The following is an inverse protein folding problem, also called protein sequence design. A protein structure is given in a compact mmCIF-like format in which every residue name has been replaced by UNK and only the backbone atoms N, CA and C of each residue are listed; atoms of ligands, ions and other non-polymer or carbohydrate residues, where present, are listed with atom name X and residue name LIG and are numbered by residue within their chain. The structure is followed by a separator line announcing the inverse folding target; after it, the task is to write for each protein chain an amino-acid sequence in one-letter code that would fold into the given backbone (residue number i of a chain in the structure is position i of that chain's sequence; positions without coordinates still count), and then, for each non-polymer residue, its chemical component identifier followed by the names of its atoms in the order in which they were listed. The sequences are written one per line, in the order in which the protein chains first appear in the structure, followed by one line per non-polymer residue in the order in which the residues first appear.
data_IF_258900773009
#
_entry.id   IF_258900773009
#
_cell.length_a   1.000
_cell.length_b   1.000
_cell.length_c   1.000
_cell.angle_alpha   90.00
_cell.angle_beta   90.00
_cell.angle_gamma   90.00
#
_symmetry.space_group_name_H-M   'P 1'
#
loop_
_entity.id
_entity.type
_entity.pdbx_description
1 polymer ?
#
# COMPACT_ATOMS: atom_id res chain seq x y z
N UNK A 1 -13.14 23.45 -7.51
CA UNK A 1 -13.41 22.21 -8.74
C UNK A 1 -13.01 20.79 -7.70
N UNK A 2 -13.32 19.94 -8.06
CA UNK A 2 -13.30 18.97 -6.87
C UNK A 2 -12.10 18.32 -7.47
N UNK A 3 -10.93 18.14 -6.75
CA UNK A 3 -9.85 17.00 -7.34
C UNK A 3 -9.77 15.92 -7.46
N UNK A 4 -9.40 15.91 -8.74
CA UNK A 4 -9.08 14.63 -9.53
C UNK A 4 -7.85 14.03 -9.06
N UNK A 5 -8.49 12.62 -9.00
CA UNK A 5 -6.83 11.99 -8.44
C UNK A 5 -7.12 10.71 -8.82
N UNK A 6 -5.97 10.19 -8.96
CA UNK A 6 -5.73 8.69 -9.57
C UNK A 6 -4.79 8.62 -8.61
N UNK A 7 -5.01 6.92 -8.23
CA UNK A 7 -4.20 6.13 -6.96
C UNK A 7 -3.62 4.89 -7.96
N UNK A 8 -2.44 4.84 -7.81
CA UNK A 8 -1.36 3.31 -8.61
C UNK A 8 -0.62 2.36 -7.62
N UNK A 9 -0.88 1.33 -7.41
CA UNK A 9 -0.38 0.46 -6.60
C UNK A 9 -0.25 -0.79 -6.92
N UNK A 10 0.34 -2.04 -5.91
CA UNK A 10 0.57 -3.29 -6.48
C UNK A 10 1.53 -3.71 -7.86
N UNK A 11 2.63 -2.87 -8.20
CA UNK A 11 3.47 -3.02 -8.85
C UNK A 11 4.92 -3.31 -8.27
N UNK A 12 5.62 -4.04 -9.33
CA UNK A 12 7.17 -4.68 -8.82
C UNK A 12 7.67 -2.92 -9.03
N UNK A 13 9.10 -3.12 -8.95
CA UNK A 13 10.18 -1.69 -8.84
C UNK A 13 10.46 -1.94 -10.03
N UNK A 14 10.90 -2.60 -10.85
CA UNK A 14 11.01 -3.06 -12.36
C UNK A 14 10.30 -2.55 -13.30
N UNK A 15 8.67 -2.83 -13.08
CA UNK A 15 7.57 -2.29 -13.89
C UNK A 15 7.44 -0.53 -13.47
N UNK A 16 7.64 0.02 -12.45
CA UNK A 16 7.50 1.79 -12.77
C UNK A 16 7.71 2.62 -13.61
N UNK A 17 8.80 2.38 -14.26
CA UNK A 17 9.22 3.09 -15.34
C UNK A 17 8.23 2.62 -16.43
N UNK A 18 7.79 1.73 -16.54
CA UNK A 18 6.49 1.44 -17.59
C UNK A 18 5.73 1.93 -16.63
N UNK A 19 4.92 1.65 -15.94
CA UNK A 19 3.83 2.56 -15.52
C UNK A 19 3.83 3.88 -15.85
N UNK A 20 4.75 4.88 -15.11
CA UNK A 20 4.64 5.72 -15.38
C UNK A 20 4.49 6.81 -17.10
N UNK A 21 5.21 5.94 -17.96
CA UNK A 21 5.23 6.38 -19.21
C UNK A 21 3.72 5.63 -19.63
N UNK A 22 3.34 5.05 -18.95
CA UNK A 22 1.81 4.45 -19.17
C UNK A 22 0.69 5.85 -19.12
N UNK A 23 1.23 6.77 -17.59
CA UNK A 23 0.30 6.90 -17.06
C UNK A 23 0.47 8.60 -17.52
N UNK A 24 1.51 8.68 -18.70
CA UNK A 24 1.89 9.49 -19.37
C UNK A 24 1.33 10.02 -20.36
N UNK A 25 0.94 9.19 -20.65
CA UNK A 25 0.29 8.73 -22.06
C UNK A 25 -1.27 8.64 -21.79
N UNK A 26 -1.85 8.67 -20.68
CA UNK A 26 -3.28 8.13 -20.53
C UNK A 26 -4.39 9.17 -20.51
N UNK A 27 -3.70 10.71 -20.97
CA UNK A 27 -4.29 11.58 -21.30
C UNK A 27 -5.39 12.19 -20.18
N UNK A 28 -4.93 12.41 -19.06
CA UNK A 28 -5.02 12.68 -17.11
C UNK A 28 -6.12 14.24 -17.73
N UNK A 29 -6.84 14.74 -17.55
CA UNK A 29 -6.42 15.97 -17.45
C UNK A 29 -5.90 16.74 -16.59
N UNK A 30 -5.50 17.86 -17.05
CA UNK A 30 -4.89 18.96 -16.09
C UNK A 30 -4.88 19.19 -14.40
N UNK A 31 -3.91 18.52 -14.17
CA UNK A 31 -4.00 18.92 -12.17
C UNK A 31 -4.50 17.78 -11.74
N UNK A 32 -4.71 16.50 -12.31
CA UNK A 32 -5.12 15.34 -11.85
C UNK A 32 -3.94 15.10 -10.76
N UNK A 33 -3.93 14.62 -9.77
CA UNK A 33 -2.95 14.06 -8.75
C UNK A 33 -2.63 12.62 -8.82
N UNK A 34 -1.47 11.99 -9.21
CA UNK A 34 -1.63 10.63 -9.29
C UNK A 34 -0.63 10.21 -8.48
N UNK A 35 -1.10 9.42 -7.51
CA UNK A 35 -0.39 9.00 -5.79
C UNK A 35 0.02 7.64 -6.97
N UNK A 36 1.29 7.22 -6.12
CA UNK A 36 2.05 6.06 -6.92
C UNK A 36 2.08 5.45 -5.46
N UNK A 37 2.07 4.33 -5.06
CA UNK A 37 2.41 3.68 -4.07
C UNK A 37 2.96 2.02 -3.85
N UNK A 38 4.43 1.52 -3.58
CA UNK A 38 5.21 0.67 -3.34
C UNK A 38 4.42 -0.24 -1.76
N UNK A 39 4.53 -1.27 -1.59
CA UNK A 39 4.51 -1.95 -0.42
C UNK A 39 5.53 -1.21 0.29
N UNK A 40 4.62 -1.14 1.48
CA UNK A 40 6.18 -0.29 2.61
C UNK A 40 6.69 0.90 1.84
N UNK A 41 7.33 1.76 2.42
CA UNK A 41 8.63 2.94 1.97
C UNK A 41 9.92 2.31 1.46
N UNK A 42 9.89 2.94 0.05
CA UNK A 42 11.08 2.68 -0.78
C UNK A 42 11.35 3.93 -1.07
N UNK A 43 12.87 4.02 -1.23
CA UNK A 43 13.75 5.18 -1.53
C UNK A 43 13.94 5.25 -2.90
N UNK A 44 14.08 4.15 -4.24
CA UNK A 44 14.02 3.86 -5.45
C UNK A 44 12.73 4.19 -5.45
N UNK A 45 11.87 3.66 -5.36
CA UNK A 45 10.53 4.34 -6.26
C UNK A 45 9.95 5.75 -5.55
N UNK A 46 10.49 5.97 -4.56
CA UNK A 46 10.35 7.49 -3.77
C UNK A 46 10.51 8.19 -5.29
N UNK A 47 11.69 8.34 -5.52
CA UNK A 47 12.82 8.74 -6.46
C UNK A 47 12.54 9.00 -7.59
N UNK A 48 12.52 8.49 -8.03
CA UNK A 48 11.27 7.63 -8.99
C UNK A 48 9.89 8.49 -9.53
N UNK A 49 9.36 8.88 -8.98
CA UNK A 49 8.21 8.76 -8.87
C UNK A 49 8.20 10.30 -8.24
N UNK A 50 9.16 11.38 -7.63
CA UNK A 50 9.34 12.44 -7.16
C UNK A 50 9.77 13.02 -8.58
N UNK A 51 10.62 12.42 -9.65
CA UNK A 51 11.20 13.18 -10.75
C UNK A 51 9.88 13.20 -11.79
N UNK A 52 8.79 12.17 -11.69
CA UNK A 52 7.94 12.20 -12.38
C UNK A 52 6.74 14.05 -12.02
N UNK A 53 6.38 14.65 -12.57
CA UNK A 53 5.67 15.56 -12.63
C UNK A 53 4.52 15.59 -11.66
N UNK A 54 3.95 14.71 -12.22
CA UNK A 54 2.53 14.37 -11.82
C UNK A 54 2.28 13.34 -10.77
N UNK A 55 3.60 12.75 -10.52
CA UNK A 55 3.38 11.70 -9.37
C UNK A 55 4.37 12.24 -8.20
N UNK A 56 3.11 11.16 -7.23
CA UNK A 56 2.73 11.91 -5.43
C UNK A 56 3.32 10.42 -5.32
N UNK A 57 4.56 10.25 -4.16
CA UNK A 57 4.69 8.88 -3.46
C UNK A 57 4.30 8.91 -2.59
N UNK A 58 3.04 7.76 -2.39
CA UNK A 58 2.32 7.44 -1.24
C UNK A 58 2.42 5.62 -1.13
N UNK A 59 3.46 5.52 -0.03
CA UNK A 59 3.97 3.97 0.42
C UNK A 59 2.70 3.29 0.86
N UNK A 60 2.01 2.07 0.35
CA UNK A 60 1.02 1.35 0.85
C UNK A 60 1.48 0.25 2.48
N UNK A 61 0.43 0.29 2.95
CA UNK A 61 0.67 -0.47 4.48
C UNK A 61 -0.62 -1.27 4.75
N UNK A 62 -0.18 -2.73 5.01
CA UNK A 62 -1.19 -3.91 5.69
C UNK A 62 -1.99 -3.24 7.02
N UNK A 63 -3.32 -3.46 7.15
CA UNK A 63 -3.24 -4.09 8.75
C UNK A 63 -3.84 -5.08 8.75
N UNK A 64 -3.85 -6.76 8.37
CA UNK A 64 -4.16 -7.38 8.81
C UNK A 64 -3.15 -8.71 8.53
N UNK A 65 -1.96 -7.66 7.78
CA UNK A 65 -1.09 -9.10 7.03
C UNK A 65 -0.22 -8.50 8.07
N UNK A 66 0.78 -9.46 8.54
CA UNK A 66 2.20 -9.69 8.95
C UNK A 66 3.16 -8.77 8.10
N UNK A 67 4.10 -7.67 8.72
CA UNK A 67 4.79 -7.36 8.15
C UNK A 67 5.79 -6.89 9.12
N UNK A 68 7.06 -6.53 8.66
CA UNK A 68 8.08 -6.44 10.08
C UNK A 68 7.32 -5.02 11.08
N UNK A 69 6.80 -4.53 10.65
CA UNK A 69 5.90 -3.36 11.70
C UNK A 69 5.22 -3.91 12.83
N UNK A 70 4.69 -5.15 12.45
CA UNK A 70 4.21 -6.36 13.59
C UNK A 70 4.77 -6.84 14.31
N UNK A 71 6.11 -6.66 14.54
CA UNK A 71 7.73 -7.88 14.80
C UNK A 71 7.87 -7.05 15.71
N UNK A 72 8.14 -5.48 15.63
CA UNK A 72 8.99 -4.67 16.63
C UNK A 72 8.66 -3.26 16.07
N UNK A 73 9.13 -2.10 16.72
CA UNK A 73 9.14 -0.82 16.13
C UNK A 73 10.46 -0.55 15.85
N UNK A 74 10.31 0.70 15.12
CA UNK A 74 12.03 1.54 14.67
C UNK A 74 12.33 2.54 14.67
N UNK A 75 12.48 2.49 16.18
CA UNK A 75 12.64 3.86 16.62
C UNK A 75 13.93 3.72 17.02
N UNK A 76 14.75 5.03 16.66
CA UNK A 76 16.29 5.17 17.41
C UNK A 76 16.12 5.56 19.01
N UNK A 77 17.30 4.80 19.81
CA UNK A 77 17.49 5.07 21.25
C UNK A 77 16.84 6.07 21.75
N UNK A 78 16.88 7.38 20.98
CA UNK A 78 16.38 8.89 21.50
C UNK A 78 14.98 8.98 21.46
N UNK A 79 14.54 9.00 20.44
CA UNK A 79 13.10 8.14 19.80
C UNK A 79 12.21 7.89 20.87
N UNK A 80 13.26 6.07 21.13
CA UNK A 80 11.94 5.34 22.56
C UNK A 80 11.95 5.71 23.69
N UNK A 81 12.92 7.29 24.12
CA UNK A 81 12.66 7.63 25.40
C UNK A 81 11.83 8.75 25.71
N UNK A 82 11.47 9.51 24.50
CA UNK A 82 10.14 9.90 24.42
C UNK A 82 9.03 9.45 23.86
N UNK A 83 8.81 8.16 23.79
CA UNK A 83 7.72 7.44 23.46
C UNK A 83 7.37 6.37 24.69
N UNK A 84 6.13 6.13 24.84
CA UNK A 84 5.61 5.45 25.81
C UNK A 84 5.68 3.95 25.43
N UNK A 85 6.75 2.93 26.43
CA UNK A 85 6.53 1.64 26.46
C UNK A 85 6.20 0.75 26.48
N UNK A 86 4.43 1.24 26.54
CA UNK A 86 3.46 0.15 26.24
C UNK A 86 3.45 -0.30 24.54
N UNK A 87 3.19 -1.16 24.32
CA UNK A 87 2.80 -2.04 22.87
C UNK A 87 4.13 -1.53 22.34
N UNK A 88 5.20 -1.45 23.24
CA UNK A 88 6.90 -1.82 22.09
C UNK A 88 7.10 -2.84 21.35
N UNK A 89 6.74 -4.66 22.30
CA UNK A 89 6.60 -5.32 21.42
C UNK A 89 6.16 -5.86 20.71
N UNK A 90 6.06 -7.39 20.15
CA UNK A 90 5.88 -7.97 19.19
C UNK A 90 3.70 -7.68 19.32
N UNK A 91 3.35 -7.50 18.25
CA UNK A 91 1.79 -7.17 18.14
C UNK A 91 1.46 -8.65 18.53
N UNK A 92 0.54 -8.84 19.26
CA UNK A 92 0.04 -10.34 19.24
C UNK A 92 -0.53 -11.05 17.79
N UNK A 93 -0.39 -12.42 17.37
CA UNK A 93 -1.37 -13.20 16.74
C UNK A 93 -2.28 -12.54 16.67
N UNK A 94 -3.40 -12.78 15.30
CA UNK A 94 -4.74 -12.84 15.06
C UNK A 94 -5.68 -13.37 16.31
N UNK A 95 -5.17 -14.64 16.46
CA UNK A 95 -6.34 -15.54 17.49
C UNK A 95 -5.75 -14.61 18.98
N UNK A 96 -4.89 -14.35 19.14
CA UNK A 96 -4.80 -13.79 20.74
C UNK A 96 -5.56 -12.36 20.72
N UNK A 97 -4.78 -11.35 19.45
CA UNK A 97 -5.51 -10.05 19.46
C UNK A 97 -7.15 -10.27 19.44
N UNK A 98 -7.60 -10.77 19.27
CA UNK A 98 -8.87 -10.75 19.07
C UNK A 98 -9.65 -10.96 20.69
N UNK A 99 -8.72 -11.80 21.14
CA UNK A 99 -9.52 -12.25 22.50
C UNK A 99 -8.78 -10.94 23.61
N UNK A 100 -8.38 -10.11 22.92
CA UNK A 100 -7.78 -8.88 24.32
C UNK A 100 -9.05 -7.61 24.75
N UNK A 101 -9.02 -7.35 25.33
CA UNK A 101 -10.37 -5.86 25.61
C UNK A 101 -10.01 -5.19 24.36
N UNK A 102 -11.58 -4.28 24.37
CA UNK A 102 -11.09 -3.10 23.09
C UNK A 102 -10.40 -2.67 22.87
N UNK A 103 -10.16 -1.92 24.83
CA UNK A 103 -8.74 -0.94 24.74
C UNK A 103 -7.28 -1.55 24.29
N UNK A 104 -7.18 -2.65 24.68
CA UNK A 104 -5.70 -3.50 24.11
C UNK A 104 -5.53 -3.28 22.34
N UNK A 105 -6.78 -4.07 21.99
CA UNK A 105 -6.73 -4.14 20.37
C UNK A 105 -6.77 -2.96 20.03
N UNK A 106 -7.33 -1.35 19.87
CA UNK A 106 -7.48 -0.46 19.45
C UNK A 106 -6.10 0.40 19.70
N UNK A 107 -5.61 -0.12 21.00
CA UNK A 107 -4.24 -0.15 21.93
C UNK A 107 -3.23 -0.39 20.78
N UNK A 108 -3.17 -1.70 20.48
CA UNK A 108 -2.46 -2.58 19.65
C UNK A 108 -2.22 -2.11 17.77
N UNK A 109 -3.55 -1.37 17.76
CA UNK A 109 -3.83 -1.14 15.67
C UNK A 109 -3.26 0.61 15.89
N UNK A 110 -3.23 1.32 17.34
CA UNK A 110 -2.91 2.79 17.01
C UNK A 110 -1.25 2.52 16.60
N UNK A 111 -0.48 1.95 17.85
CA UNK A 111 0.62 1.12 17.71
C UNK A 111 1.16 0.91 16.15
N UNK A 112 0.40 0.05 15.96
CA UNK A 112 0.93 -0.57 14.46
C UNK A 112 0.55 0.77 13.83
N UNK A 113 -0.15 1.35 13.24
CA UNK A 113 -0.12 2.57 12.81
C UNK A 113 0.80 3.65 12.76
N UNK A 114 1.18 4.19 14.00
CA UNK A 114 2.41 4.91 14.31
C UNK A 114 4.13 3.95 13.77
N UNK A 115 3.82 2.98 13.91
CA UNK A 115 5.00 2.05 13.65
C UNK A 115 5.16 2.36 11.78
N UNK A 116 3.88 2.42 10.83
CA UNK A 116 4.12 2.70 9.79
C UNK A 116 4.52 4.07 9.30
N UNK A 117 4.28 5.30 10.41
CA UNK A 117 4.55 6.88 10.64
C UNK A 117 5.76 6.74 11.00
N UNK A 118 6.69 5.56 11.45
CA UNK A 118 8.04 5.52 11.99
C UNK A 118 8.44 5.77 10.47
N UNK A 119 8.47 4.45 9.64
CA UNK A 119 9.06 4.33 8.64
C UNK A 119 9.26 5.46 7.39
N UNK A 120 8.17 6.34 7.46
CA UNK A 120 7.46 7.36 6.65
C UNK A 120 8.94 8.71 7.06
N UNK A 121 8.68 8.76 8.22
CA UNK A 121 9.27 9.54 8.91
C UNK A 121 11.06 9.45 9.41
N UNK A 122 11.38 7.93 9.08
CA UNK A 122 13.00 8.15 9.06
C UNK A 122 13.12 7.64 7.33
N UNK A 123 12.55 7.84 6.29
CA UNK A 123 12.39 7.81 5.13
C UNK A 123 12.69 9.15 4.98
N UNK A 124 11.96 9.93 5.23
CA UNK A 124 11.98 11.78 4.86
C UNK A 124 13.16 12.76 6.03
N UNK A 125 13.53 11.99 6.48
CA UNK A 125 14.74 12.40 7.47
C UNK A 125 16.28 11.71 6.82
N UNK A 126 15.94 10.56 5.90
CA UNK A 126 16.64 10.55 4.95
C UNK A 126 16.39 11.15 3.51
N UNK A 127 15.53 11.92 3.35
CA UNK A 127 15.55 12.62 1.51
C UNK A 127 14.74 12.32 0.99
N UNK A 128 13.67 10.76 1.19
CA UNK A 128 12.75 10.44 0.56
C UNK A 128 11.50 11.22 0.49
N UNK A 129 11.00 11.82 -0.68
CA UNK A 129 10.09 12.89 -0.38
C UNK A 129 8.63 11.79 -0.53
N UNK A 130 7.89 11.83 0.35
CA UNK A 130 6.70 10.54 0.84
C UNK A 130 5.77 12.00 1.17
N UNK A 131 4.88 11.89 -0.30
CA UNK A 131 3.13 13.09 -0.11
C UNK A 131 2.45 12.42 0.93
N UNK A 132 2.08 11.12 0.99
CA UNK A 132 0.85 10.62 2.03
C UNK A 132 1.38 9.12 2.42
N UNK A 133 0.37 8.38 2.59
CA UNK A 133 0.43 6.86 2.61
C UNK A 133 -1.04 6.27 1.99
N UNK A 134 -0.95 5.05 2.07
CA UNK A 134 -2.16 4.23 1.68
C UNK A 134 -2.39 2.99 2.49
N UNK A 135 -3.23 2.18 2.75
CA UNK A 135 -4.11 1.22 3.89
C UNK A 135 -4.32 0.26 2.76
N UNK A 136 -3.52 -0.49 2.86
CA UNK A 136 -4.22 -2.06 1.67
C UNK A 136 -4.84 -3.20 2.82
N UNK A 137 -5.54 -3.51 3.01
CA UNK A 137 -7.36 -2.87 2.89
C UNK A 137 -8.38 -3.24 3.53
N UNK A 138 -9.23 -2.39 3.49
CA UNK A 138 -10.78 -2.90 4.71
C UNK A 138 -10.82 -4.13 4.08
N UNK A 139 -10.47 -5.02 4.70
CA UNK A 139 -10.92 -6.83 4.71
C UNK A 139 -12.41 -7.13 4.77
N UNK A 140 -12.93 -8.17 3.93
CA UNK A 140 -14.37 -8.70 4.58
C UNK A 140 -14.90 -9.07 5.58
N UNK A 141 -13.48 -9.21 6.76
CA UNK A 141 -13.41 -9.62 8.06
C UNK A 141 -14.62 -8.63 8.44
N UNK A 142 -14.30 -7.21 8.21
CA UNK A 142 -14.85 -6.05 9.43
C UNK A 142 -16.55 -6.07 8.97
N UNK A 143 -17.11 -6.59 7.87
CA UNK A 143 -18.48 -7.07 8.11
C UNK A 143 -19.50 -8.21 8.73
N UNK A 144 -18.10 -8.91 8.94
CA UNK A 144 -18.64 -10.02 9.42
C UNK A 144 -18.89 -10.29 10.82
N UNK A 145 -19.32 -11.84 11.62
CA UNK A 145 -20.14 -11.51 12.92
C UNK A 145 -19.10 -11.04 13.97
N UNK A 146 -17.73 -11.70 13.39
CA UNK A 146 -16.65 -11.09 14.40
C UNK A 146 -15.81 -9.61 13.87
N UNK A 147 -17.30 -8.55 13.27
CA UNK A 147 -15.89 -7.58 12.44
C UNK A 147 -16.01 -6.62 13.49
N UNK A 148 -17.03 -6.55 14.77
CA UNK A 148 -16.52 -5.48 15.81
C UNK A 148 -15.31 -5.50 15.95
N UNK A 149 -14.51 -6.69 16.43
CA UNK A 149 -13.28 -6.65 17.08
C UNK A 149 -11.95 -6.17 15.66
N UNK A 150 -12.71 -6.72 14.49
CA UNK A 150 -11.59 -6.27 13.11
C UNK A 150 -11.99 -4.88 13.13
N UNK A 151 -12.87 -4.33 13.02
CA UNK A 151 -13.09 -2.91 13.44
C UNK A 151 -12.36 -1.84 14.32
N UNK A 152 -12.60 -2.63 16.15
CA UNK A 152 -11.72 -1.96 16.46
C UNK A 152 -10.11 -1.94 16.48
N UNK A 153 -9.64 -3.01 15.71
CA UNK A 153 -8.17 -2.94 15.73
C UNK A 153 -7.96 -1.72 14.73
N UNK A 154 -8.42 -2.38 13.49
CA UNK A 154 -8.66 -1.34 12.37
C UNK A 154 -8.68 0.66 12.33
N UNK A 155 -9.90 0.74 13.34
CA UNK A 155 -9.76 1.99 13.62
C UNK A 155 -8.61 2.36 14.56
N UNK A 156 -7.99 1.50 15.27
CA UNK A 156 -6.41 2.26 16.00
C UNK A 156 -5.71 2.30 14.87
N UNK A 157 -5.03 1.64 13.70
CA UNK A 157 -4.46 1.02 12.67
C UNK A 157 -4.36 2.47 11.94
N UNK A 158 -6.01 2.91 11.64
CA UNK A 158 -6.55 4.43 11.20
C UNK A 158 -5.83 5.54 11.92
N UNK A 159 -5.56 5.86 13.27
CA UNK A 159 -5.42 6.39 14.38
C UNK A 159 -4.47 6.77 14.13
N UNK A 160 -3.38 5.42 14.26
CA UNK A 160 -2.13 5.71 14.25
C UNK A 160 -1.17 6.09 13.10
N UNK A 161 -2.07 5.38 11.77
CA UNK A 161 -1.36 6.61 10.31
C UNK A 161 -1.85 7.66 10.24
N UNK A 162 -3.03 8.01 11.26
CA UNK A 162 -3.75 9.88 10.75
C UNK A 162 -2.48 10.60 12.08
N UNK A 163 -2.19 9.98 12.80
CA UNK A 163 -1.63 10.84 14.18
C UNK A 163 -0.25 11.03 13.90
N UNK A 164 0.39 9.58 13.51
CA UNK A 164 1.75 9.37 14.01
C UNK A 164 2.22 9.55 15.62
N UNK A 165 3.57 9.73 15.90
CA UNK A 165 3.49 10.06 17.17
C UNK A 165 3.68 11.83 16.85
N UNK A 166 3.24 12.06 18.02
CA UNK A 166 2.97 13.78 17.87
C UNK A 166 4.58 14.36 19.05
N UNK A 167 4.77 13.06 19.69
CA UNK A 167 5.86 13.56 21.19
C UNK A 167 7.14 13.66 20.14
N UNK A 168 6.91 12.58 18.65
CA UNK A 168 8.12 12.83 17.62
C UNK A 168 8.14 13.90 16.44
N UNK A 169 7.13 14.75 16.74
CA UNK A 169 6.87 15.80 15.78
C UNK A 169 5.99 15.18 14.33
N UNK A 170 4.75 14.31 14.30
CA UNK A 170 4.57 13.58 13.43
C UNK A 170 3.54 14.13 13.32
N UNK A 171 2.95 15.35 11.95
CA UNK A 171 1.94 16.16 11.86
C UNK A 171 0.75 15.17 11.39
N UNK A 172 -0.49 15.62 11.45
CA UNK A 172 -1.41 15.04 10.98
C UNK A 172 -1.63 14.47 9.19
N UNK A 173 -2.14 13.37 9.15
CA UNK A 173 -2.01 13.47 7.69
C UNK A 173 -3.01 11.77 7.06
N UNK A 174 -3.76 12.72 6.29
CA UNK A 174 -4.81 11.81 5.42
C UNK A 174 -4.07 11.03 4.26
N UNK A 175 -4.60 9.53 4.56
CA UNK A 175 -3.94 8.59 3.45
C UNK A 175 -4.88 8.72 2.46
N UNK A 176 -4.90 7.39 1.48
CA UNK A 176 -5.75 6.80 0.97
C UNK A 176 -6.09 5.67 1.73
N UNK A 177 -7.44 4.71 1.85
CA UNK A 177 -7.93 4.14 1.83
C UNK A 177 -8.80 3.08 1.01
N UNK A 178 -8.03 1.49 0.71
CA UNK A 178 -9.00 0.69 0.07
C UNK A 178 -10.25 -0.07 0.54
N UNK A 179 -10.95 -0.38 0.09
CA UNK A 179 -12.02 -1.11 0.50
C UNK A 179 -12.55 -2.32 -0.14
N UNK A 180 -12.33 -3.64 0.04
CA UNK A 180 -13.18 -4.63 -0.89
C UNK A 180 -14.64 -4.15 -1.12
N UNK A 181 -15.40 -4.36 -2.08
CA UNK A 181 -16.83 -4.61 -1.84
C UNK A 181 -17.84 -4.86 -0.92
N UNK A 182 -16.75 -6.14 0.01
CA UNK A 182 -17.69 -6.71 1.02
C UNK A 182 -17.38 -6.01 2.24
N UNK A 183 -16.25 -5.74 2.29
CA UNK A 183 -16.18 -4.69 3.56
C UNK A 183 -17.20 -3.29 3.75
N UNK A 184 -17.01 -3.05 2.22
CA UNK A 184 -18.33 -1.77 1.97
C UNK A 184 -19.72 -2.19 2.56
N UNK A 185 -19.95 -3.27 2.15
CA UNK A 185 -21.36 -3.84 3.01
C UNK A 185 -21.38 -3.44 4.18
N UNK A 186 -20.49 -2.59 5.36
CA UNK A 186 -20.29 -2.38 6.37
C UNK A 186 -21.42 -1.01 6.13
N UNK A 187 -21.42 -0.11 5.60
CA UNK A 187 -22.47 0.78 4.91
C UNK A 187 -23.64 0.67 5.32
N UNK A 188 -24.07 -0.92 5.49
CA UNK A 188 -25.41 -1.35 5.36
C UNK A 188 -25.97 -2.27 6.78
N UNK A 189 -25.04 -2.16 7.72
CA UNK A 189 -25.45 -2.55 8.98
C UNK A 189 -25.84 -1.05 9.99
N UNK A 190 -26.58 -1.86 10.80
CA UNK A 190 -27.66 -0.62 12.15
C UNK A 190 -26.16 0.40 12.82
N UNK A 191 -26.00 1.50 12.48
CA UNK A 191 -25.40 2.02 13.34
C UNK A 191 -25.40 1.95 15.03
N UNK A 192 -24.06 1.80 15.74
CA UNK A 192 -24.22 1.66 16.98
C UNK A 192 -23.34 2.43 17.41
N UNK A 193 -23.17 2.84 18.46
CA UNK A 193 -21.67 3.63 18.75
C UNK A 193 -20.16 3.15 18.88
N UNK A 194 -19.76 1.93 18.49
CA UNK A 194 -18.72 1.59 17.94
C UNK A 194 -18.60 1.67 16.85
N UNK A 195 -19.24 1.34 15.80
CA UNK A 195 -19.27 1.51 14.19
C UNK A 195 -19.28 3.17 14.23
N UNK A 196 -20.26 4.34 14.94
CA UNK A 196 -19.93 5.37 14.94
C UNK A 196 -18.87 5.75 14.44
N UNK A 197 -17.70 5.37 16.12
CA UNK A 197 -16.18 5.97 15.76
C UNK A 197 -15.66 5.31 14.95
N UNK A 198 -15.57 4.25 14.49
CA UNK A 198 -15.10 3.82 13.37
C UNK A 198 -15.27 4.43 11.71
N UNK A 199 -16.58 4.48 12.11
CA UNK A 199 -16.98 5.69 10.41
C UNK A 199 -15.87 7.18 10.72
N UNK A 200 -15.99 7.63 12.01
CA UNK A 200 -15.36 9.25 12.19
C UNK A 200 -14.05 8.95 12.28
N UNK A 201 -13.55 7.92 12.24
CA UNK A 201 -12.09 7.22 12.33
C UNK A 201 -11.75 7.38 10.94
N UNK A 202 -12.07 6.48 9.87
CA UNK A 202 -12.39 6.53 8.73
C UNK A 202 -12.37 7.46 8.51
N UNK A 203 -13.43 8.77 7.81
CA UNK A 203 -13.28 9.84 7.14
C UNK A 203 -12.13 11.04 7.50
N UNK A 204 -11.74 10.77 8.91
CA UNK A 204 -10.89 11.43 9.13
C UNK A 204 -9.49 11.24 8.50
N UNK A 205 -9.01 10.22 8.64
CA UNK A 205 -7.90 9.06 7.91
C UNK A 205 -7.79 9.38 6.17
N UNK A 206 -8.72 9.33 5.67
CA UNK A 206 -9.05 9.37 4.69
C UNK A 206 -9.08 10.70 4.04
N UNK A 207 -7.90 10.47 3.12
CA UNK A 207 -8.31 12.01 1.70
C UNK A 207 -9.20 11.30 0.97
N UNK A 208 -9.01 9.86 0.17
CA UNK A 208 -10.13 9.10 -0.24
C UNK A 208 -10.09 8.01 0.05
N UNK A 209 -11.08 7.47 -0.13
CA UNK A 209 -11.84 6.36 -0.04
C UNK A 209 -12.11 5.10 -1.23
N UNK A 210 -11.22 3.74 -1.63
CA UNK A 210 -10.53 3.60 -2.74
C UNK A 210 -11.90 2.45 -2.81
N UNK A 211 -13.07 1.92 -3.66
CA UNK A 211 -13.71 0.76 -3.77
C UNK A 211 -13.16 -0.34 -4.62
N UNK A 212 -12.54 -1.23 -4.30
CA UNK A 212 -12.31 -2.27 -5.08
C UNK A 212 -13.35 -2.99 -6.06
N UNK A 213 -13.78 -2.15 -7.42
CA UNK A 213 -15.01 -2.61 -8.06
C UNK A 213 -14.41 -3.75 -9.08
N UNK A 214 -15.06 -4.63 -9.06
CA UNK A 214 -14.28 -5.50 -10.44
C UNK A 214 -15.51 -6.14 -11.30
N UNK A 215 -15.95 -4.89 -11.98
CA UNK A 215 -17.06 -5.44 -13.16
C UNK A 215 -16.55 -6.80 -13.49
N UNK A 216 -17.64 -7.39 -13.48
CA UNK A 216 -17.42 -8.10 -15.13
C UNK A 216 -18.03 -7.49 -15.67
N UNK A 217 -16.95 -6.77 -17.07
CA UNK A 217 -17.68 -6.38 -18.08
C UNK A 217 -18.06 -6.98 -19.14
N UNK A 218 -19.27 -7.58 -19.25
CA UNK A 218 -19.90 -8.48 -19.51
C UNK A 218 -21.24 -8.20 -20.10
N UNK A 219 -21.79 -7.87 -20.92
CA UNK A 219 -22.89 -7.31 -20.89
C UNK A 219 -22.95 -5.58 -20.94
N UNK A 220 -24.33 -4.82 -20.65
CA UNK A 220 -23.87 -3.42 -20.37
C UNK A 220 -23.03 -3.15 -19.38
N UNK A 221 -22.45 -2.00 -19.90
CA UNK A 221 -21.07 -1.10 -18.86
C UNK A 221 -21.98 -0.26 -18.00
N UNK A 222 -22.90 0.03 -18.30
CA UNK A 222 -23.68 1.17 -17.23
C UNK A 222 -24.59 0.40 -16.08
N UNK A 223 -25.16 -1.04 -16.60
CA UNK A 223 -25.72 -1.82 -15.26
C UNK A 223 -24.26 -2.61 -14.53
N UNK A 224 -23.01 -2.96 -15.18
CA UNK A 224 -22.00 -3.34 -14.48
C UNK A 224 -22.01 -2.65 -13.34
N UNK A 225 -21.37 -1.16 -14.02
CA UNK A 225 -20.71 -0.30 -13.49
C UNK A 225 -21.84 0.14 -12.45
N UNK A 226 -23.13 0.01 -12.13
CA UNK A 226 -23.83 0.13 -11.54
C UNK A 226 -24.20 -0.46 -10.35
N UNK A 227 -24.37 -1.99 -10.68
CA UNK A 227 -24.04 -3.00 -9.64
C UNK A 227 -22.71 -3.37 -8.92
N UNK A 228 -21.56 -2.65 -9.20
CA UNK A 228 -20.38 -2.59 -8.85
C UNK A 228 -20.30 -1.20 -7.71
N UNK A 229 -21.09 -0.35 -8.03
CA UNK A 229 -20.75 0.81 -7.09
C UNK A 229 -21.64 0.71 -5.98
N UNK A 230 -22.64 -0.89 -5.57
CA UNK A 230 -23.35 -0.86 -5.00
C UNK A 230 -22.97 -0.07 -2.85
N UNK A 231 -21.67 -0.10 -2.78
CA UNK A 231 -20.65 -0.33 -2.03
C UNK A 231 -21.00 1.80 -1.28
N UNK A 232 -20.72 2.46 -2.60
CA UNK A 232 -20.83 4.20 -3.05
C UNK A 232 -22.08 4.79 -2.46
N UNK A 233 -22.85 3.91 -2.97
CA UNK A 233 -24.29 4.64 -2.93
C UNK A 233 -24.79 3.63 -1.55
N UNK A 234 -24.09 2.57 -0.67
CA UNK A 234 -24.76 2.78 0.67
C UNK A 234 -24.10 3.35 1.61
N UNK A 235 -22.73 4.02 0.77
CA UNK A 235 -22.37 4.78 1.69
C UNK A 235 -23.42 6.31 1.51
N UNK A 236 -23.57 6.93 0.53
CA UNK A 236 -23.94 7.72 0.06
C UNK A 236 -25.80 8.22 0.64
N UNK A 237 -26.23 6.64 1.05
CA UNK A 237 -27.79 7.05 1.47
C UNK A 237 -27.58 7.00 3.21
N UNK A 238 -26.36 6.90 3.21
CA UNK A 238 -26.09 6.94 4.96
C UNK A 238 -26.13 8.19 5.78
N UNK A 239 -25.81 8.46 7.14
CA UNK A 239 -25.66 9.66 7.81
C UNK A 239 -24.45 10.42 7.11
N UNK A 240 -24.21 11.73 7.75
CA UNK A 240 -23.54 12.53 6.93
C UNK A 240 -22.10 11.92 7.12
N UNK A 241 -21.70 11.18 8.14
CA UNK A 241 -20.32 10.60 8.00
C UNK A 241 -19.66 10.15 6.97
N UNK A 242 -20.85 9.13 6.19
CA UNK A 242 -21.29 7.96 5.49
C UNK A 242 -21.28 8.74 4.12
N UNK A 243 -21.71 9.95 3.83
CA UNK A 243 -21.91 10.74 3.02
C UNK A 243 -20.74 11.53 2.28
N UNK A 244 -19.97 12.00 3.53
CA UNK A 244 -18.97 12.76 3.40
C UNK A 244 -17.50 11.44 2.37
N UNK A 245 -17.99 10.55 3.35
CA UNK A 245 -16.72 9.09 2.35
C UNK A 245 -17.46 9.13 1.50
N UNK A 246 -18.61 8.89 0.88
CA UNK A 246 -19.42 8.87 -0.58
C UNK A 246 -18.76 9.86 -1.40
N UNK A 247 -19.01 11.19 -0.72
CA UNK A 247 -18.29 12.35 -1.86
C UNK A 247 -16.73 12.26 -2.09
N UNK A 248 -15.73 11.33 -1.06
CA UNK A 248 -14.52 11.04 -1.18
C UNK A 248 -14.26 9.61 -2.00
N UNK A 249 -15.27 8.97 -2.54
CA UNK A 249 -15.25 7.59 -3.46
C UNK A 249 -14.48 7.93 -4.31
N UNK A 250 -13.49 7.14 -4.67
CA UNK A 250 -12.85 6.38 -6.15
C UNK A 250 -13.14 5.09 -6.57
N UNK A 251 -13.47 5.12 -8.01
CA UNK A 251 -13.87 3.51 -7.96
C UNK A 251 -11.99 2.70 -8.48
N UNK A 252 -11.60 1.63 -7.71
CA UNK A 252 -10.22 1.05 -7.92
C UNK A 252 -10.96 -0.26 -8.90
N UNK A 253 -9.78 -0.16 -9.71
CA UNK A 253 -9.90 -1.25 -10.28
C UNK A 253 -8.56 -1.53 -10.54
N UNK A 254 -8.58 -3.31 -10.33
CA UNK A 254 -7.42 -4.31 -10.56
C UNK A 254 -6.92 -4.80 -11.70
N UNK A 255 -6.34 -4.37 -12.64
CA UNK A 255 -5.75 -4.84 -13.89
C UNK A 255 -5.73 -6.37 -13.96
N UNK A 256 -6.43 -7.32 -14.37
CA UNK A 256 -5.37 -8.57 -14.26
C UNK A 256 -6.54 -9.67 -13.97
N UNK A 257 -8.11 -9.43 -14.27
CA UNK A 257 -8.98 -10.72 -14.11
C UNK A 257 -9.76 -10.77 -15.36
N UNK A 258 -8.74 -11.27 -16.81
CA UNK A 258 -9.32 -11.80 -17.79
C UNK A 258 -9.39 -12.80 -17.28
N UNK A 259 -10.65 -13.60 -16.81
CA UNK A 259 -11.22 -14.67 -17.01
C UNK A 259 -10.78 -14.87 -18.52
N UNK A 260 -9.99 -16.14 -18.59
CA UNK A 260 -9.59 -16.50 -19.91
C UNK A 260 -10.72 -17.24 -20.08
N UNK A 261 -11.87 -17.17 -21.08
CA UNK A 261 -12.61 -17.88 -21.65
C UNK A 261 -11.48 -19.38 -22.10
N UNK A 262 -11.63 -20.33 -21.90
CA UNK A 262 -10.96 -21.69 -21.86
C UNK A 262 -11.58 -21.53 -23.34
N UNK A 263 -10.81 -21.00 -24.51
CA UNK A 263 -11.60 -21.29 -25.63
C UNK A 263 -10.74 -22.89 -25.97
N UNK A 264 -11.41 -23.31 -26.94
CA UNK A 264 -11.81 -25.12 -26.36
C UNK A 264 -10.56 -25.58 -27.31
N UNK A 265 -9.63 -26.56 -26.71
CA UNK A 265 -8.28 -27.00 -27.18
C UNK A 265 -8.32 -26.76 -28.50
N UNK A 266 -7.30 -26.33 -29.47
CA UNK A 266 -7.06 -26.40 -30.74
C UNK A 266 -6.66 -27.77 -31.03
N UNK A 267 -7.41 -28.18 -31.66
CA UNK A 267 -7.40 -29.94 -31.59
C UNK A 267 -8.63 -30.67 -32.88
N UNK A 268 -9.18 -29.93 -33.70
CA UNK A 268 -9.66 -30.56 -35.25
C UNK A 268 -9.59 -29.64 -36.34
N UNK A 269 -9.61 -30.04 -37.41
CA UNK A 269 -9.31 -29.09 -38.88
C UNK A 269 -10.26 -28.18 -39.18
N UNK A 270 -9.83 -26.95 -38.98
CA UNK A 270 -10.90 -26.16 -39.84
C UNK A 270 -10.61 -25.91 -41.46
N UNK A 271 -10.45 -26.66 -42.06
CA UNK A 271 -10.10 -26.74 -43.21
C UNK A 271 -11.75 -26.99 -44.28
N UNK A 272 -12.86 -27.32 -42.98
CA UNK A 272 -14.12 -27.46 -44.07
C UNK A 272 -15.39 -25.95 -43.89
N UNK A 273 -15.14 -25.00 -43.15
CA UNK A 273 -16.02 -23.91 -42.57
C UNK A 273 -15.37 -22.38 -43.09
N UNK A 274 -14.63 -22.13 -44.08
CA UNK A 274 -14.31 -20.71 -44.35
C UNK A 274 -14.10 -20.84 -46.09
N UNK A 275 -14.98 -21.31 -46.68
CA UNK A 275 -15.55 -21.35 -48.11
C UNK A 275 -16.77 -20.62 -48.41
N UNK A 276 -17.28 -20.42 -47.12
CA UNK A 276 -19.05 -19.94 -47.25
C UNK A 276 -18.75 -18.33 -46.46
N UNK A 277 -18.68 -17.20 -47.83
CA UNK A 277 -18.81 -16.32 -47.14
C UNK A 277 -17.54 -15.81 -46.65
N UNK A 278 -16.75 -15.32 -47.58
CA UNK A 278 -16.05 -14.45 -48.24
C UNK A 278 -16.81 -13.02 -48.59
N UNK A 279 -16.19 -11.56 -48.11
CA UNK A 279 -16.83 -10.80 -48.14
C UNK A 279 -15.75 -9.37 -47.15
N UNK A 280 -14.98 -9.24 -48.12
CA UNK A 280 -13.78 -8.39 -48.14
C UNK A 280 -13.83 -7.01 -47.34
N UNK A 281 -13.24 -6.16 -46.02
CA UNK A 281 -12.20 -5.66 -46.86
C UNK A 281 -11.39 -5.29 -45.52
N UNK A 282 -9.98 -4.87 -45.68
CA UNK A 282 -8.65 -4.62 -45.08
C UNK A 282 -8.49 -3.59 -44.57
N UNK A 283 -7.66 -3.47 -43.52
CA UNK A 283 -7.15 -2.44 -42.49
C UNK A 283 -7.52 -2.39 -40.90
N UNK A 284 -6.01 -2.63 -40.49
CA UNK A 284 -5.47 -2.34 -39.16
C UNK A 284 -4.74 -3.44 -38.45
N UNK A 285 -3.14 -2.98 -38.44
CA UNK A 285 -2.33 -3.70 -37.82
C UNK A 285 -2.29 -3.24 -36.20
N UNK A 286 -2.76 -3.86 -35.26
CA UNK A 286 -3.19 -3.69 -33.86
C UNK A 286 -1.49 -4.46 -33.03
N UNK A 287 -0.56 -3.92 -33.09
CA UNK A 287 0.53 -4.85 -32.12
C UNK A 287 0.04 -4.85 -30.61
N UNK A 288 -0.35 -5.61 -30.11
CA UNK A 288 -0.91 -6.14 -28.68
C UNK A 288 0.60 -6.77 -28.35
N UNK A 289 0.99 -5.87 -27.27
CA UNK A 289 2.20 -6.32 -26.17
C UNK A 289 1.19 -6.83 -25.14
N UNK A 290 1.74 -8.67 -25.33
CA UNK A 290 1.03 -8.91 -23.84
C UNK A 290 1.61 -9.14 -22.67
N UNK A 291 0.76 -8.20 -21.82
CA UNK A 291 1.60 -8.27 -20.39
C UNK A 291 1.70 -9.29 -19.65
N UNK A 292 2.87 -10.22 -19.58
CA UNK A 292 2.58 -11.42 -18.52
C UNK A 292 2.86 -10.97 -17.11
N UNK A 293 1.65 -11.02 -16.12
CA UNK A 293 1.88 -10.35 -15.60
C UNK A 293 2.22 -12.03 -14.38
N UNK A 294 3.46 -11.91 -13.57
CA UNK A 294 3.68 -13.11 -13.00
C UNK A 294 3.27 -13.11 -11.87
N UNK A 295 2.20 -14.06 -11.71
CA UNK A 295 1.46 -14.39 -10.42
C UNK A 295 2.72 -14.54 -9.04
N UNK A 296 1.66 -13.77 -8.04
CA UNK A 296 2.64 -13.91 -6.64
C UNK A 296 1.90 -14.91 -6.16
N UNK A 297 2.40 -16.19 -5.67
CA UNK A 297 1.37 -17.06 -5.50
C UNK A 297 1.06 -16.74 -3.73
N UNK A 298 -0.42 -16.45 -3.89
CA UNK A 298 -1.28 -16.49 -2.37
C UNK A 298 -1.24 -17.63 -1.73
N UNK A 299 -0.32 -17.80 -0.95
CA UNK A 299 -0.25 -18.83 0.66
C UNK A 299 -1.18 -18.77 1.15
N UNK A 300 -2.29 -19.55 0.56
CA UNK A 300 -3.54 -20.35 2.16
C UNK A 300 -2.59 -21.30 2.75
N UNK A 301 -2.64 -20.79 3.58
CA UNK A 301 -2.25 -21.70 4.59
C UNK A 301 -3.71 -22.35 5.39
N UNK A 302 -4.05 -23.61 5.09
CA UNK A 302 -4.52 -24.29 5.87
C UNK A 302 -3.86 -25.12 6.47
N UNK A 303 -3.64 -25.13 7.96
CA UNK A 303 -3.22 -25.66 9.15
C UNK A 303 -3.25 -27.50 8.89
N UNK A 304 -2.79 -27.90 9.09
CA UNK A 304 -1.76 -29.15 9.74
C UNK A 304 -0.32 -29.70 9.38
N UNK A 305 0.04 -29.87 10.80
CA UNK A 305 1.47 -30.82 10.97
C UNK A 305 2.66 -30.79 9.60
N UNK A 306 3.33 -30.57 10.03
CA UNK A 306 4.64 -31.42 10.53
C UNK A 306 5.91 -31.09 10.47
N UNK A 307 6.86 -30.96 11.23
CA UNK A 307 8.46 -31.04 11.45
C UNK A 307 9.45 -31.31 10.49
N UNK A 308 10.06 -30.48 10.01
CA UNK A 308 11.61 -30.53 9.43
C UNK A 308 11.57 -29.31 8.38
N UNK A 309 12.81 -28.67 8.88
CA UNK A 309 14.51 -28.36 7.88
C UNK A 309 14.00 -27.29 8.72
N UNK A 310 15.09 -26.87 9.72
CA UNK A 310 16.18 -26.09 10.06
C UNK A 310 17.55 -26.60 9.22
N UNK A 311 17.93 -25.62 8.71
CA UNK A 311 19.36 -25.04 8.00
C UNK A 311 18.86 -24.58 6.70
N UNK A 312 18.64 -23.62 6.53
CA UNK A 312 19.45 -22.40 5.57
C UNK A 312 18.73 -20.99 5.66
N UNK A 313 19.22 -20.33 7.12
CA UNK A 313 18.90 -19.48 7.37
C UNK A 313 20.37 -18.71 7.93
N UNK A 314 21.65 -19.40 8.24
CA UNK A 314 22.84 -18.50 8.13
C UNK A 314 23.88 -18.43 7.55
N UNK A 315 23.44 -18.37 6.13
CA UNK A 315 24.74 -17.86 5.31
C UNK A 315 24.66 -16.26 4.76
N UNK A 316 22.88 -15.64 4.90
CA UNK A 316 23.15 -14.09 4.64
C UNK A 316 23.77 -12.99 6.04
N UNK A 317 23.83 -13.85 7.27
CA UNK A 317 24.34 -13.04 8.28
C UNK A 317 26.13 -12.82 8.20
N UNK A 318 26.46 -14.01 7.31
CA UNK A 318 28.16 -13.68 7.56
C UNK A 318 28.51 -13.06 6.05
N UNK A 319 27.43 -12.43 5.31
CA UNK A 319 28.38 -11.88 4.38
C UNK A 319 28.19 -9.82 4.81
N UNK A 320 27.44 -9.98 6.04
CA UNK A 320 27.41 -8.67 5.86
C UNK A 320 28.77 -7.84 7.37
N UNK A 321 28.93 -9.07 8.23
CA UNK A 321 30.14 -9.30 9.08
C UNK A 321 31.46 -8.69 8.18
N UNK A 322 31.53 -9.44 7.40
CA UNK A 322 32.68 -9.22 6.62
C UNK A 322 33.23 -8.00 5.89
N UNK A 323 32.31 -7.16 5.56
CA UNK A 323 32.26 -6.30 4.45
C UNK A 323 32.28 -4.86 5.48
N UNK A 324 32.22 -5.17 6.66
CA UNK A 324 32.14 -4.09 7.82
C UNK A 324 33.77 -4.09 8.71
N UNK A 325 34.49 -5.09 8.37
CA UNK A 325 35.71 -5.35 9.02
C UNK A 325 36.82 -5.23 8.26
N UNK A 326 36.51 -4.72 6.69
CA UNK A 326 37.82 -4.48 5.82
C UNK A 326 37.78 -3.29 5.24
N UNK A 327 37.15 -2.40 6.12
CA UNK A 327 36.75 -0.38 5.68
C UNK A 327 38.15 0.07 7.38
N UNK A 328 38.46 -0.57 8.12
CA UNK A 328 39.35 -0.07 9.72
C UNK A 328 41.01 -0.47 9.21
N UNK A 329 41.30 -0.83 8.64
CA UNK A 329 42.88 -1.00 8.19
C UNK A 329 43.34 -0.44 6.74
N UNK A 330 43.68 1.26 7.24
CA UNK A 330 44.65 1.37 5.78
C UNK A 330 44.42 3.10 6.62
N UNK A 331 45.06 3.47 7.65
CA UNK A 331 46.10 4.54 7.88
C UNK A 331 47.34 4.59 8.46
N UNK A 332 47.92 4.35 7.17
CA UNK A 332 49.41 4.22 7.40
C UNK A 332 50.23 5.88 6.16
N UNK A 333 50.87 6.79 7.41
CA UNK A 333 51.34 7.54 6.85
C UNK A 333 52.00 7.76 5.94
N UNK A 334 52.15 9.35 5.33
CA UNK A 334 53.34 9.98 4.72
C UNK A 334 53.51 10.91 5.30
N UNK A 335 54.99 10.90 6.29
CA UNK A 335 56.15 12.44 6.42
C UNK A 335 56.46 12.85 5.53
N UNK A 336 56.27 14.27 5.61
CA UNK A 336 57.38 15.12 4.29
C UNK A 336 57.12 16.10 5.22
N UNK A 337 58.93 16.37 5.30
CA UNK A 337 59.01 17.49 6.43
C UNK A 337 59.28 18.95 6.59
N UNK A 338 59.22 19.69 7.79
CA UNK A 338 59.46 21.24 8.02
C UNK A 338 60.08 21.89 6.97
N UNK A 339 60.06 23.13 7.01
CA UNK A 339 61.04 24.12 6.06
C UNK A 339 60.47 25.59 6.93
N UNK A 340 61.57 26.32 6.84
CA UNK A 340 61.27 27.46 8.09
C UNK A 340 60.83 28.74 7.55
N UNK A 341 60.65 29.11 8.92
CA UNK A 341 60.49 31.01 8.43
C UNK A 341 61.20 31.99 7.50
N UNK A 342 60.46 32.78 7.13
CA UNK A 342 60.73 34.19 6.70
C UNK A 342 59.41 35.17 7.35
N UNK A 343 59.99 35.87 8.20
CA UNK A 343 58.61 36.96 8.40
C UNK A 343 58.75 38.01 7.23
N UNK A 344 57.85 38.71 6.70
CA UNK A 344 58.32 39.72 6.72
C UNK A 344 56.86 41.10 7.08
N UNK A 345 56.14 42.17 7.68
CA UNK A 345 55.79 43.28 7.95
C UNK A 345 56.05 43.95 6.48
N UNK A 346 54.59 44.90 6.73
CA UNK A 346 54.78 45.59 5.70
C UNK A 346 53.07 45.76 5.25
N UNK A 347 52.01 46.41 4.29
CA UNK A 347 52.38 48.14 5.33
C UNK A 347 50.33 47.92 5.36
#
# INVERSE_FOLDING_TARGET
MPVRAAVLCYFNLPDLQRLMNAVAGAGFPAGTLVHIGSYGVNAEAGSLISAFEAGRYAPMFKALVRTEAWERRRLTAEEERHVNRRFSGRIPDEPNLLRLSTAQRTGWGVELGRRYRDSIRHARQASVIVDTWQLDELGTQLAGGQGRLYREFVRGVLQGLTFGRRELTDPETKGWVWATRRALRLASLPVDRELTAFWRQLERACFRIVGEEYPDFVGDPARAARTWSDGQRALASGGPVRRALAGRYIAGMTPGRERRRVLPRRGEPLAQRLCRRAGATRGGRVRRVPLRVREQPHVRHAGRHARRRARHGDDLSRAFSALSASSSTLSGGYEVPAQADNGRTFA
#
